data_IF_935340786200
#
_entry.id   IF_935340786200
#
_cell.length_a   1.000
_cell.length_b   1.000
_cell.length_c   1.000
_cell.angle_alpha   90.00
_cell.angle_beta   90.00
_cell.angle_gamma   90.00
#
_symmetry.space_group_name_H-M   'P 1'
#
loop_
_entity.id
_entity.type
_entity.pdbx_description
1 polymer ?
#
# COMPACT_ATOMS: atom_id res chain seq x y z
N UNK A 1 6.51 19.01 16.14
CA UNK A 1 6.60 20.37 16.61
C UNK A 1 5.78 20.72 15.65
N UNK A 2 4.62 21.35 16.76
CA UNK A 2 3.25 22.31 15.61
C UNK A 2 3.81 23.71 15.14
N UNK A 3 3.75 23.55 13.75
CA UNK A 3 4.32 25.71 13.46
C UNK A 3 2.42 25.79 12.90
N UNK A 4 2.60 27.39 12.43
CA UNK A 4 1.42 27.88 11.93
C UNK A 4 1.80 29.30 11.30
N UNK A 5 0.57 29.89 10.10
CA UNK A 5 1.51 31.01 9.97
C UNK A 5 0.79 31.97 11.32
N UNK A 6 1.03 33.28 11.44
CA UNK A 6 0.64 34.48 12.27
C UNK A 6 -1.07 34.58 12.60
N UNK A 7 -1.77 33.90 12.06
CA UNK A 7 -2.71 34.20 12.58
C UNK A 7 -3.89 32.40 11.44
N UNK A 8 -4.48 32.01 12.01
CA UNK A 8 -5.16 30.88 11.79
C UNK A 8 -6.57 31.06 11.08
N UNK A 9 -7.13 31.84 11.62
CA UNK A 9 -8.52 32.26 11.30
C UNK A 9 -9.36 31.53 10.32
N UNK A 10 -9.16 32.14 9.52
CA UNK A 10 -9.31 31.20 7.77
C UNK A 10 -9.43 30.03 7.77
N UNK A 11 -7.88 29.14 8.20
CA UNK A 11 -7.70 27.90 8.01
C UNK A 11 -8.82 27.22 9.19
N UNK A 12 -8.86 27.76 10.25
CA UNK A 12 -9.63 26.95 11.62
C UNK A 12 -10.82 26.97 10.97
N UNK A 13 -11.38 27.87 10.59
CA UNK A 13 -13.13 28.09 9.89
C UNK A 13 -13.02 26.73 8.98
N UNK A 14 -12.37 26.97 7.89
CA UNK A 14 -12.70 25.90 6.99
C UNK A 14 -12.05 24.29 7.47
N UNK A 15 -11.01 24.39 8.59
CA UNK A 15 -11.13 23.12 8.95
C UNK A 15 -11.99 22.47 9.79
N UNK A 16 -12.48 23.42 10.41
CA UNK A 16 -13.77 23.18 11.61
C UNK A 16 -14.73 22.28 10.76
N UNK A 17 -15.06 23.20 9.44
CA UNK A 17 -16.32 22.61 8.88
C UNK A 17 -16.00 21.24 7.86
N UNK A 18 -14.75 21.31 7.52
CA UNK A 18 -14.45 20.21 6.86
C UNK A 18 -14.47 18.46 7.18
N UNK A 19 -13.93 19.17 8.95
CA UNK A 19 -13.93 18.14 9.67
C UNK A 19 -15.34 17.57 9.95
N UNK A 20 -16.39 18.86 10.05
CA UNK A 20 -17.90 17.70 10.06
C UNK A 20 -18.60 17.15 8.75
N UNK A 21 -17.67 17.27 7.84
CA UNK A 21 -17.96 16.23 6.43
C UNK A 21 -17.16 14.75 6.65
N UNK A 22 -15.79 15.32 6.82
CA UNK A 22 -15.08 14.05 7.48
C UNK A 22 -15.67 12.66 7.50
N UNK A 23 -15.75 11.68 7.33
CA UNK A 23 -15.80 10.41 7.67
C UNK A 23 -14.41 9.65 7.98
N UNK A 24 -14.14 8.50 9.20
CA UNK A 24 -13.48 7.91 9.61
C UNK A 24 -13.30 6.59 7.99
N UNK A 25 -11.84 6.59 7.46
CA UNK A 25 -11.70 5.58 6.23
C UNK A 25 -12.26 4.18 7.06
N UNK A 26 -12.54 3.48 6.05
CA UNK A 26 -12.73 2.24 6.28
C UNK A 26 -11.22 1.60 6.46
N UNK A 27 -11.13 0.40 7.68
CA UNK A 27 -10.00 -0.09 8.24
C UNK A 27 -9.65 -1.67 7.63
N UNK A 28 -9.86 -1.90 6.14
CA UNK A 28 -9.88 -2.81 5.17
C UNK A 28 -8.33 -3.69 5.20
N UNK A 29 -7.37 -3.03 5.63
CA UNK A 29 -5.75 -3.76 6.02
C UNK A 29 -5.74 -4.27 7.00
N UNK A 30 -5.09 -5.27 7.00
CA UNK A 30 -4.52 -6.38 8.60
C UNK A 30 -3.43 -6.50 8.27
N UNK A 31 -2.72 -6.59 9.00
CA UNK A 31 -0.97 -5.70 9.60
C UNK A 31 -1.11 -7.21 10.75
N UNK A 32 -0.08 -7.78 10.73
CA UNK A 32 0.64 -8.99 11.67
C UNK A 32 1.83 -8.51 11.94
N UNK A 33 1.80 -8.08 13.64
CA UNK A 33 3.27 -7.40 13.75
C UNK A 33 3.75 -9.45 14.70
N UNK A 34 4.61 -10.15 14.18
CA UNK A 34 5.05 -11.15 14.43
C UNK A 34 5.77 -11.02 16.32
N UNK A 35 5.52 -11.76 17.19
CA UNK A 35 6.27 -11.68 18.43
C UNK A 35 7.86 -12.27 17.89
N UNK A 36 8.69 -11.62 18.71
CA UNK A 36 10.52 -12.18 18.49
C UNK A 36 9.86 -13.00 19.87
N UNK A 37 9.33 -13.22 20.95
CA UNK A 37 9.59 -13.95 21.77
C UNK A 37 8.44 -15.24 21.48
N UNK A 38 8.90 -16.48 22.27
CA UNK A 38 7.98 -18.17 21.73
C UNK A 38 6.78 -18.06 22.49
N UNK A 39 6.53 -17.18 23.57
CA UNK A 39 5.75 -17.07 24.61
C UNK A 39 4.38 -16.52 24.02
N UNK A 40 4.83 -15.41 23.07
CA UNK A 40 3.71 -14.19 23.00
C UNK A 40 3.23 -14.11 21.53
N UNK A 41 1.49 -14.24 21.76
CA UNK A 41 1.20 -14.29 20.69
C UNK A 41 1.84 -13.35 19.49
N UNK A 42 1.55 -13.30 17.90
CA UNK A 42 1.62 -12.36 16.88
C UNK A 42 0.34 -11.37 17.13
N UNK A 43 0.61 -10.08 17.51
CA UNK A 43 -0.37 -8.83 17.10
C UNK A 43 -1.03 -9.02 16.04
N UNK A 44 -2.29 -8.80 15.51
CA UNK A 44 -2.67 -8.70 14.51
C UNK A 44 -3.47 -7.34 14.79
N UNK A 45 -3.84 -6.50 13.67
CA UNK A 45 -4.13 -4.63 13.60
C UNK A 45 -4.44 -4.49 12.47
N UNK A 46 -6.09 -3.79 12.35
CA UNK A 46 -6.74 -3.30 10.99
C UNK A 46 -6.51 -1.74 11.05
N UNK A 47 -6.31 -1.53 9.49
CA UNK A 47 -5.45 -0.25 9.52
C UNK A 47 -6.32 0.45 7.79
N UNK A 48 -6.82 1.45 7.54
CA UNK A 48 -6.88 1.72 6.99
C UNK A 48 -5.87 2.52 5.78
N UNK A 49 -5.74 1.90 4.85
CA UNK A 49 -4.52 2.34 3.41
C UNK A 49 -4.49 3.69 3.33
N UNK A 50 -3.17 3.97 2.80
CA UNK A 50 -2.80 5.93 2.94
C UNK A 50 -3.66 6.33 1.74
N UNK A 51 -4.11 5.71 0.97
CA UNK A 51 -4.50 5.69 -0.47
C UNK A 51 -6.23 6.08 -0.36
N UNK A 52 -6.52 5.23 0.75
CA UNK A 52 -7.88 5.73 0.83
C UNK A 52 -8.20 6.76 2.05
N UNK A 53 -7.50 6.84 2.81
CA UNK A 53 -7.49 8.10 3.43
C UNK A 53 -7.13 9.33 2.93
N UNK A 54 -6.60 9.28 2.30
CA UNK A 54 -5.91 10.63 1.09
C UNK A 54 -6.94 10.82 0.29
N UNK A 55 -7.64 9.82 -0.22
CA UNK A 55 -9.20 9.94 -1.29
C UNK A 55 -10.19 11.01 -0.66
N UNK A 56 -10.50 10.28 0.60
CA UNK A 56 -11.48 11.12 2.02
C UNK A 56 -10.74 12.38 2.14
N UNK A 57 -9.58 12.72 2.82
CA UNK A 57 -9.03 13.76 3.20
C UNK A 57 -8.80 14.88 2.16
N UNK A 58 -8.91 14.41 0.77
CA UNK A 58 -8.57 15.00 -0.71
C UNK A 58 -9.85 15.79 -0.83
N UNK A 59 -11.22 14.76 -0.42
CA UNK A 59 -12.13 15.15 -1.46
C UNK A 59 -12.77 16.45 0.19
N UNK A 60 -12.97 15.91 1.07
CA UNK A 60 -13.09 16.80 2.07
C UNK A 60 -12.76 18.32 2.38
N UNK A 61 -11.19 18.37 2.19
CA UNK A 61 -10.37 19.55 2.34
C UNK A 61 -10.22 20.34 1.13
N UNK A 62 -10.17 19.71 -0.07
CA UNK A 62 -10.39 20.82 -1.17
C UNK A 62 -11.60 21.21 -1.44
N UNK A 63 -12.94 20.68 -0.92
CA UNK A 63 -14.33 21.57 -0.61
C UNK A 63 -14.24 23.19 0.22
N UNK A 64 -13.19 23.06 0.97
CA UNK A 64 -13.06 24.16 1.86
C UNK A 64 -11.57 24.66 1.52
N UNK A 65 -11.20 24.57 0.65
CA UNK A 65 -10.09 25.34 0.25
C UNK A 65 -8.61 24.90 0.96
N UNK A 66 -8.79 23.68 1.58
CA UNK A 66 -7.52 23.06 1.74
C UNK A 66 -6.57 21.98 1.20
N UNK A 67 -5.58 22.85 0.85
CA UNK A 67 -4.36 21.97 0.51
C UNK A 67 -3.92 20.78 1.17
N UNK A 68 -3.37 19.39 1.22
CA UNK A 68 -2.52 18.85 2.01
C UNK A 68 -0.99 18.59 1.16
N UNK A 69 0.15 19.12 2.04
CA UNK A 69 1.02 18.99 1.71
C UNK A 69 2.32 18.23 2.22
N UNK A 70 3.03 17.15 2.05
CA UNK A 70 3.62 16.36 2.71
C UNK A 70 5.40 16.50 2.05
N UNK A 71 6.39 16.66 2.62
CA UNK A 71 7.73 16.92 2.06
C UNK A 71 8.67 16.32 3.34
N UNK A 72 9.93 15.83 3.37
CA UNK A 72 10.53 14.83 3.50
C UNK A 72 11.48 15.60 3.60
N UNK A 73 12.55 15.79 5.18
CA UNK A 73 13.89 16.65 5.43
C UNK A 73 14.95 15.85 6.19
N UNK A 74 16.23 15.73 5.94
CA UNK A 74 17.04 14.75 6.49
C UNK A 74 17.84 16.26 7.68
N UNK A 75 17.47 16.04 8.90
CA UNK A 75 17.58 16.85 10.03
C UNK A 75 19.28 16.21 10.13
N UNK A 76 20.24 17.41 9.68
CA UNK A 76 21.63 16.97 9.56
C UNK A 76 21.72 17.18 10.91
N UNK A 77 21.56 17.68 12.25
CA UNK A 77 21.42 18.13 13.49
C UNK A 77 21.21 16.55 14.35
N UNK A 78 20.13 16.16 14.18
CA UNK A 78 19.44 15.01 14.77
C UNK A 78 19.90 13.77 13.47
N UNK A 79 20.30 13.57 12.91
CA UNK A 79 20.43 12.65 12.19
C UNK A 79 19.63 11.54 11.81
N UNK A 80 18.36 12.19 11.70
CA UNK A 80 16.70 11.60 11.14
C UNK A 80 16.23 12.39 9.52
N UNK A 81 15.40 11.80 9.27
CA UNK A 81 14.92 11.80 8.26
C UNK A 81 13.11 12.25 8.75
N UNK A 82 13.04 13.42 8.50
CA UNK A 82 11.95 14.14 9.06
C UNK A 82 10.36 14.18 7.90
N UNK A 83 9.20 14.47 8.54
CA UNK A 83 8.68 14.31 7.49
C UNK A 83 7.50 15.52 8.31
N UNK A 84 7.77 16.59 7.46
CA UNK A 84 6.83 17.53 7.75
C UNK A 84 5.18 17.66 6.77
N UNK A 85 3.68 17.51 7.60
CA UNK A 85 3.41 17.54 7.14
C UNK A 85 2.01 19.04 7.24
N UNK A 86 1.36 19.25 6.03
CA UNK A 86 1.25 21.02 6.21
C UNK A 86 -0.18 20.77 4.84
N UNK A 87 -1.01 21.59 6.42
CA UNK A 87 -2.28 22.06 5.49
C UNK A 87 -2.16 23.08 5.13
N UNK A 88 -2.37 23.63 4.08
CA UNK A 88 -2.81 25.59 3.09
C UNK A 88 -3.82 25.89 2.95
N UNK A 89 -4.67 26.68 3.21
CA UNK A 89 -5.69 27.00 2.87
C UNK A 89 -5.69 28.28 1.61
N UNK A 90 -6.58 28.60 0.60
CA UNK A 90 -6.70 29.52 0.15
C UNK A 90 -6.12 30.98 0.03
N UNK A 91 -6.85 31.42 1.51
CA UNK A 91 -6.10 32.59 2.54
C UNK A 91 -4.45 32.81 2.47
N UNK A 92 -4.00 31.63 2.33
CA UNK A 92 -2.00 31.75 2.97
C UNK A 92 -1.56 31.38 3.91
N UNK A 93 -3.10 31.00 5.11
CA UNK A 93 -2.88 30.90 6.47
C UNK A 93 -2.67 29.09 6.40
N UNK A 94 -2.09 28.38 7.09
CA UNK A 94 -1.35 27.47 6.73
C UNK A 94 -0.69 26.93 8.88
N UNK A 95 -1.17 25.46 8.60
CA UNK A 95 -1.17 24.50 10.06
C UNK A 95 -0.05 23.52 9.74
N UNK A 96 1.54 23.19 10.05
CA UNK A 96 2.22 22.18 10.06
C UNK A 96 2.59 21.62 11.07
N UNK A 97 2.91 19.88 10.94
CA UNK A 97 3.37 19.43 12.43
C UNK A 97 4.62 18.62 11.62
N UNK A 98 5.82 18.96 12.25
CA UNK A 98 6.76 17.75 11.79
C UNK A 98 6.71 16.23 12.93
N UNK A 99 7.10 15.40 12.33
CA UNK A 99 7.51 14.29 12.27
C UNK A 99 8.65 13.51 12.50
N UNK A 100 9.62 12.62 13.42
CA UNK A 100 10.87 12.16 13.47
C UNK A 100 10.20 10.81 12.68
N UNK A 101 10.79 10.34 11.26
CA UNK A 101 10.33 9.14 10.34
C UNK A 101 11.42 7.86 10.82
N UNK A 102 12.71 7.92 10.95
CA UNK A 102 13.80 7.10 11.21
C UNK A 102 15.18 7.75 11.09
N UNK A 103 15.99 6.61 11.37
CA UNK A 103 17.51 7.52 11.53
C UNK A 103 17.81 7.40 9.78
N UNK A 104 18.97 8.62 9.50
CA UNK A 104 19.44 9.06 8.08
C UNK A 104 20.02 7.40 7.37
N UNK A 105 20.35 6.53 8.36
CA UNK A 105 21.29 5.09 8.36
C UNK A 105 20.04 4.46 7.57
N UNK A 106 19.26 4.37 7.49
CA UNK A 106 18.23 3.70 7.24
C UNK A 106 17.90 3.89 5.29
N UNK A 107 18.66 4.87 4.73
CA UNK A 107 18.83 5.26 3.77
C UNK A 107 19.35 4.16 3.14
N UNK A 108 20.23 3.16 3.28
CA UNK A 108 21.14 1.90 3.23
C UNK A 108 19.71 1.20 3.06
N UNK A 109 18.71 0.75 3.45
CA UNK A 109 17.84 0.32 3.25
C UNK A 109 16.58 0.60 2.53
N UNK A 110 16.72 0.88 1.22
CA UNK A 110 14.90 1.62 0.96
C UNK A 110 13.83 1.16 1.15
N UNK A 111 13.51 0.12 1.27
CA UNK A 111 12.47 -0.74 1.89
C UNK A 111 11.90 -0.51 3.04
N UNK A 112 12.70 -0.52 4.26
CA UNK A 112 12.67 0.01 5.53
C UNK A 112 12.23 1.39 5.44
N UNK A 113 13.05 1.95 4.80
CA UNK A 113 12.52 3.54 5.07
C UNK A 113 11.32 4.02 3.89
N UNK A 114 11.25 3.37 2.87
CA UNK A 114 10.07 3.27 2.50
C UNK A 114 8.51 2.70 3.18
N UNK A 115 8.86 1.75 4.03
CA UNK A 115 7.80 1.73 4.87
C UNK A 115 7.64 2.39 6.38
N UNK A 116 8.68 3.18 6.62
CA UNK A 116 8.57 4.23 7.23
C UNK A 116 8.06 4.85 7.35
N UNK A 117 8.17 5.88 5.57
CA UNK A 117 7.73 6.85 5.13
C UNK A 117 6.38 6.44 5.34
N UNK A 118 5.87 5.52 4.72
CA UNK A 118 4.17 5.13 4.37
C UNK A 118 3.41 5.13 5.69
N UNK A 119 4.28 4.67 6.94
CA UNK A 119 3.61 4.91 8.05
C UNK A 119 3.39 6.15 8.51
N UNK A 120 4.58 7.13 8.71
CA UNK A 120 4.34 8.30 9.49
C UNK A 120 3.19 9.37 8.39
N UNK A 121 3.56 9.10 7.21
CA UNK A 121 2.35 10.01 6.10
C UNK A 121 1.02 9.75 6.31
N UNK A 122 1.03 8.63 6.89
CA UNK A 122 -0.27 8.46 7.41
C UNK A 122 -0.95 8.57 8.58
N UNK A 123 -0.01 8.28 9.41
CA UNK A 123 -0.29 8.72 10.94
C UNK A 123 -0.07 10.45 11.22
N UNK A 124 0.85 11.23 10.69
CA UNK A 124 0.99 12.61 10.81
C UNK A 124 -0.06 13.39 9.93
N UNK A 125 -1.26 12.81 9.14
CA UNK A 125 -1.88 13.51 8.09
C UNK A 125 -3.45 13.27 8.69
N UNK A 126 -4.07 11.83 9.13
CA UNK A 126 -5.00 11.28 10.14
C UNK A 126 -5.11 11.94 11.12
N UNK A 127 -3.87 12.32 12.24
CA UNK A 127 -3.51 13.57 13.33
C UNK A 127 -4.07 14.44 13.05
N UNK A 128 -3.48 15.11 12.03
CA UNK A 128 -3.53 16.83 11.86
C UNK A 128 -5.36 17.00 11.05
N UNK A 129 -5.65 15.81 10.48
CA UNK A 129 -7.26 15.88 9.72
C UNK A 129 -8.37 15.70 11.10
N UNK A 130 -8.20 15.42 12.36
CA UNK A 130 -8.83 14.30 13.42
C UNK A 130 -9.52 13.12 12.55
N UNK A 131 -8.89 12.41 11.67
CA UNK A 131 -9.54 11.13 11.57
C UNK A 131 -9.03 9.91 12.32
N UNK A 132 -9.74 8.81 12.53
CA UNK A 132 -8.76 7.32 12.99
C UNK A 132 -9.00 6.36 12.16
N UNK A 133 -7.50 6.31 11.46
CA UNK A 133 -7.11 5.25 10.19
C UNK A 133 -6.98 3.97 10.96
N UNK A 134 -7.62 4.01 11.91
CA UNK A 134 -6.52 2.12 12.94
C UNK A 134 -7.77 1.94 13.90
N UNK A 135 -7.80 0.67 14.28
CA UNK A 135 -8.02 0.12 15.27
C UNK A 135 -8.11 0.62 17.10
N UNK A 136 -6.51 1.44 16.67
CA UNK A 136 -5.96 1.88 18.23
C UNK A 136 -5.68 0.13 18.81
N UNK A 137 -4.70 -0.73 18.34
CA UNK A 137 -4.47 -1.64 19.13
C UNK A 137 -2.99 -1.40 19.64
N UNK A 138 -2.27 -0.23 19.81
CA UNK A 138 -0.71 -0.16 19.88
C UNK A 138 -0.80 0.67 21.57
N UNK A 139 -1.73 1.24 21.44
CA UNK A 139 -2.02 1.92 23.34
C UNK A 139 -1.32 0.92 24.12
N UNK A 140 -0.65 1.16 24.71
CA UNK A 140 -0.20 0.27 25.90
C UNK A 140 -1.67 0.61 27.02
N UNK A 141 -2.18 -0.37 27.41
CA UNK A 141 -3.14 -0.21 28.55
C UNK A 141 -2.08 0.39 29.25
N UNK A 142 -2.31 2.07 29.99
CA UNK A 142 -1.46 2.67 30.37
C UNK A 142 -2.77 3.03 32.18
N UNK A 143 -3.47 2.71 32.24
CA UNK A 143 -4.31 2.56 32.72
C UNK A 143 -4.92 1.29 33.85
N UNK A 144 -3.96 0.02 34.29
CA UNK A 144 -4.21 -0.94 35.62
C UNK A 144 -3.56 -0.88 36.51
N UNK A 145 -4.27 0.19 37.49
CA UNK A 145 -3.67 0.25 38.72
C UNK A 145 -3.41 -1.39 39.11
N UNK A 146 -2.44 -1.97 40.51
CA UNK A 146 -2.05 -3.02 40.21
C UNK A 146 -3.45 -3.62 41.06
N UNK A 147 -4.34 -4.20 41.02
CA UNK A 147 -4.64 -4.86 42.19
C UNK A 147 -4.54 -6.23 42.45
N UNK A 148 -4.84 -6.87 43.46
CA UNK A 148 -3.56 -7.93 44.02
C UNK A 148 -3.98 -9.42 43.55
N UNK A 149 -2.75 -9.83 43.29
CA UNK A 149 -2.78 -11.80 43.17
C UNK A 149 -3.49 -12.44 43.18
N UNK A 150 -4.63 -12.97 42.58
CA UNK A 150 -4.86 -14.13 42.33
C UNK A 150 -4.33 -15.33 41.98
N UNK A 151 -3.57 -15.96 42.52
CA UNK A 151 -2.75 -17.57 42.03
C UNK A 151 -3.57 -18.39 41.94
N UNK A 152 -3.36 -19.54 40.76
CA UNK A 152 -4.04 -20.79 40.68
C UNK A 152 -3.48 -21.83 41.18
N UNK A 153 -4.33 -22.86 41.40
CA UNK A 153 -3.82 -24.14 42.67
C UNK A 153 -2.59 -24.64 41.75
N UNK A 154 -1.81 -25.08 42.30
CA UNK A 154 -0.85 -26.02 41.90
C UNK A 154 -1.41 -27.29 42.00
N UNK A 155 -1.28 -27.84 40.81
CA UNK A 155 -1.27 -29.71 41.37
C UNK A 155 0.15 -30.23 40.66
N UNK A 156 0.80 -31.38 41.34
CA UNK A 156 1.82 -31.26 41.19
C UNK A 156 1.60 -33.31 40.77
N UNK A 157 3.09 -33.35 40.02
CA UNK A 157 3.36 -34.97 39.86
C UNK A 157 3.19 -34.76 37.80
N UNK A 158 4.51 -34.44 37.03
CA UNK A 158 4.81 -35.43 36.70
C UNK A 158 6.39 -35.33 35.82
N UNK A 159 7.74 -35.44 36.85
CA UNK A 159 8.74 -35.11 36.15
C UNK A 159 9.21 -36.75 35.55
N UNK A 160 9.18 -36.84 34.21
CA UNK A 160 10.03 -37.70 33.23
C UNK A 160 11.31 -37.39 32.24
N UNK A 161 12.22 -37.47 31.98
CA UNK A 161 13.05 -37.17 30.81
C UNK A 161 13.32 -37.98 29.61
N UNK A 162 12.76 -38.02 28.60
CA UNK A 162 13.22 -38.69 27.21
C UNK A 162 13.21 -37.85 26.14
N UNK A 163 13.60 -38.26 25.10
CA UNK A 163 15.15 -37.42 24.75
C UNK A 163 14.94 -37.12 23.56
N UNK A 164 15.62 -35.65 22.67
CA UNK A 164 15.56 -35.05 21.47
C UNK A 164 16.03 -35.64 20.50
N UNK A 165 15.21 -36.46 19.76
CA UNK A 165 15.80 -36.65 18.05
C UNK A 165 14.06 -36.24 17.03
N UNK A 166 14.17 -34.92 16.55
CA UNK A 166 13.57 -35.64 15.49
C UNK A 166 13.72 -34.05 14.28
N UNK A 167 14.27 -34.01 13.16
CA UNK A 167 14.27 -32.58 12.72
C UNK A 167 13.04 -32.30 12.13
N UNK A 168 13.23 -30.95 12.08
CA UNK A 168 11.84 -29.74 11.53
C UNK A 168 12.57 -28.77 11.05
N UNK A 169 13.49 -28.48 9.67
CA UNK A 169 13.87 -27.29 9.00
C UNK A 169 13.02 -26.39 8.75
N UNK A 170 13.33 -25.45 9.89
CA UNK A 170 12.43 -23.77 9.66
C UNK A 170 13.24 -22.97 9.07
N UNK A 171 12.84 -22.25 8.34
CA UNK A 171 13.82 -21.86 7.19
C UNK A 171 13.73 -20.79 7.80
N UNK A 172 15.59 -20.35 8.01
CA UNK A 172 15.52 -18.89 8.50
C UNK A 172 16.15 -17.99 8.00
N UNK A 173 15.55 -16.84 7.70
CA UNK A 173 15.58 -15.80 6.89
C UNK A 173 17.29 -16.08 6.91
N UNK A 174 17.80 -15.44 5.32
CA UNK A 174 19.11 -15.53 4.88
C UNK A 174 19.93 -14.42 5.71
N UNK A 175 20.68 -14.33 6.79
CA UNK A 175 21.35 -13.22 7.26
C UNK A 175 22.30 -13.40 5.80
N UNK A 176 22.45 -12.03 5.47
CA UNK A 176 23.73 -11.65 4.55
C UNK A 176 25.08 -12.27 5.32
N UNK A 177 25.52 -12.86 4.33
CA UNK A 177 26.69 -13.58 4.75
C UNK A 177 27.57 -12.14 5.07
N UNK A 178 28.92 -12.49 6.18
CA UNK A 178 29.74 -11.44 5.71
C UNK A 178 30.78 -11.03 5.11
N UNK A 179 31.30 -10.15 4.78
CA UNK A 179 32.33 -9.94 3.51
C UNK A 179 33.36 -10.73 4.06
N UNK A 180 34.13 -11.88 3.21
CA UNK A 180 35.21 -12.48 3.60
C UNK A 180 36.51 -11.77 3.56
N UNK A 181 37.53 -12.11 4.38
CA UNK A 181 38.88 -11.60 4.71
C UNK A 181 39.22 -11.67 3.13
N UNK A 182 40.54 -10.51 2.81
CA UNK A 182 41.14 -10.84 1.84
C UNK A 182 41.35 -11.89 0.68
N UNK A 183 41.69 -12.76 1.78
CA UNK A 183 42.33 -14.36 1.34
C UNK A 183 41.78 -14.84 0.79
N UNK A 184 40.30 -15.37 1.61
CA UNK A 184 39.16 -15.86 0.84
C UNK A 184 38.45 -15.32 -0.10
N UNK A 185 38.70 -13.95 -0.25
CA UNK A 185 37.77 -13.26 -1.04
C UNK A 185 38.23 -13.52 -2.37
N UNK A 186 39.82 -13.63 -2.64
CA UNK A 186 40.76 -13.51 -3.65
C UNK A 186 40.65 -15.02 -4.13
N UNK A 187 40.51 -16.32 -3.66
CA UNK A 187 40.10 -17.47 -4.00
C UNK A 187 38.92 -17.81 -4.68
N UNK A 188 37.89 -16.90 -4.17
CA UNK A 188 36.71 -17.24 -4.41
C UNK A 188 36.11 -15.83 -5.84
N UNK A 189 36.78 -15.02 -5.63
CA UNK A 189 37.36 -14.12 -7.19
C UNK A 189 37.61 -15.17 -8.21
N UNK A 190 38.63 -15.61 -7.72
CA UNK A 190 39.47 -16.61 -9.53
C UNK A 190 38.39 -17.92 -9.66
N UNK A 191 37.66 -18.57 -8.70
CA UNK A 191 37.08 -19.15 -8.90
C UNK A 191 35.69 -18.92 -9.91
N UNK A 192 35.40 -17.78 -9.71
CA UNK A 192 33.92 -17.01 -10.31
C UNK A 192 34.39 -16.57 -11.45
N UNK A 193 35.87 -15.77 -12.11
CA UNK A 193 36.38 -15.87 -12.88
C UNK A 193 36.29 -16.96 -13.92
N UNK A 194 36.94 -17.78 -13.06
CA UNK A 194 37.41 -19.27 -13.94
C UNK A 194 35.72 -19.71 -14.73
N UNK A 195 35.09 -19.74 -13.76
CA UNK A 195 33.36 -19.98 -14.29
C UNK A 195 32.74 -18.97 -15.42
N UNK A 196 33.40 -17.94 -15.06
CA UNK A 196 32.48 -16.58 -16.91
C UNK A 196 33.13 -17.51 -17.48
N UNK A 197 35.03 -17.38 -18.09
CA UNK A 197 35.24 -18.45 -18.98
C UNK A 197 34.49 -19.58 -19.67
N UNK A 198 34.41 -20.43 -19.05
CA UNK A 198 33.51 -21.62 -19.27
C UNK A 198 32.64 -21.59 -19.95
N UNK A 199 31.84 -20.45 -19.77
CA UNK A 199 30.25 -20.08 -20.44
C UNK A 199 30.42 -19.98 -21.83
N UNK A 200 29.55 -20.58 -22.80
CA UNK A 200 29.17 -19.98 -23.85
C UNK A 200 27.96 -20.15 -24.13
N UNK A 201 27.44 -18.61 -24.39
CA UNK A 201 25.92 -18.19 -24.59
C UNK A 201 25.61 -16.88 -23.71
N UNK A 202 24.58 -16.46 -24.11
CA UNK A 202 24.04 -15.32 -23.59
C UNK A 202 23.14 -15.33 -22.18
N UNK A 203 22.25 -16.43 -22.54
CA UNK A 203 21.29 -17.05 -21.69
C UNK A 203 22.21 -18.06 -20.62
N UNK A 204 23.32 -18.40 -20.91
CA UNK A 204 24.40 -18.97 -20.11
C UNK A 204 24.79 -18.18 -18.96
N UNK A 205 25.26 -17.30 -19.13
CA UNK A 205 25.68 -16.13 -18.66
C UNK A 205 24.49 -15.15 -17.49
N UNK A 206 23.37 -15.23 -18.30
CA UNK A 206 22.04 -14.29 -17.06
C UNK A 206 22.20 -15.71 -16.14
N UNK A 207 21.52 -16.87 -16.59
CA UNK A 207 21.39 -18.20 -15.55
C UNK A 207 22.36 -18.13 -14.76
N UNK A 208 23.89 -17.70 -15.02
CA UNK A 208 24.85 -17.43 -14.04
C UNK A 208 24.80 -16.66 -12.79
N UNK A 209 24.99 -15.60 -13.76
CA UNK A 209 24.76 -14.04 -13.15
C UNK A 209 23.62 -14.47 -11.79
N UNK A 210 22.25 -14.80 -12.30
CA UNK A 210 21.26 -15.06 -11.27
C UNK A 210 21.22 -16.25 -9.87
N UNK A 211 22.38 -16.85 -10.31
CA UNK A 211 23.17 -17.95 -9.14
C UNK A 211 24.57 -17.54 -8.67
N UNK A 212 25.29 -16.86 -9.19
CA UNK A 212 26.36 -16.51 -8.23
C UNK A 212 26.35 -15.31 -7.49
N UNK A 213 24.87 -14.61 -8.55
CA UNK A 213 25.10 -12.83 -7.85
C UNK A 213 25.13 -12.84 -5.88
N UNK A 214 24.24 -13.80 -5.04
CA UNK A 214 24.68 -14.08 -3.90
C UNK A 214 25.97 -14.04 -2.89
N UNK A 215 26.78 -15.12 -3.96
CA UNK A 215 28.10 -15.46 -3.55
C UNK A 215 28.85 -14.15 -3.98
N UNK A 216 28.70 -13.23 -4.42
CA UNK A 216 29.77 -12.47 -5.26
C UNK A 216 29.52 -11.27 -4.21
N UNK A 217 28.13 -11.49 -3.65
CA UNK A 217 28.03 -10.25 -2.30
C UNK A 217 28.62 -10.37 -1.16
N UNK A 218 29.52 -11.32 -0.80
CA UNK A 218 30.60 -12.09 -0.21
C UNK A 218 31.79 -11.62 -0.63
N UNK A 219 32.30 -11.15 -1.64
CA UNK A 219 33.49 -10.50 -1.80
C UNK A 219 33.73 -9.30 -1.40
N UNK A 220 34.97 -9.08 -1.21
CA UNK A 220 36.00 -7.64 -1.13
C UNK A 220 35.34 -6.67 -2.27
N UNK A 221 34.75 -5.30 -1.97
CA UNK A 221 34.55 -4.58 -3.06
C UNK A 221 35.17 -4.61 -4.37
N UNK A 222 36.91 -4.96 -3.97
CA UNK A 222 37.42 -4.83 -5.14
C UNK A 222 37.76 -5.71 -6.00
N UNK A 223 37.40 -7.43 -5.42
CA UNK A 223 37.51 -8.64 -5.36
C UNK A 223 36.04 -8.70 -6.53
N UNK A 224 35.53 -8.38 -5.84
CA UNK A 224 33.70 -7.94 -7.09
C UNK A 224 33.31 -7.38 -8.11
N UNK A 225 34.63 -5.99 -7.96
CA UNK A 225 34.36 -5.41 -9.32
C UNK A 225 35.42 -5.94 -10.68
N UNK A 226 36.62 -6.90 -9.84
CA UNK A 226 37.22 -7.64 -10.99
C UNK A 226 35.97 -9.12 -11.63
N UNK A 227 35.25 -9.33 -10.44
CA UNK A 227 34.12 -10.11 -10.82
C UNK A 227 33.11 -9.71 -12.21
N UNK A 228 32.98 -8.60 -11.80
CA UNK A 228 32.05 -7.93 -12.37
C UNK A 228 32.80 -7.22 -14.33
N UNK A 229 34.12 -6.96 -14.18
CA UNK A 229 34.46 -6.86 -15.72
C UNK A 229 34.94 -8.08 -16.11
N UNK A 230 35.03 -9.06 -15.44
CA UNK A 230 35.03 -10.66 -16.13
C UNK A 230 33.59 -10.67 -17.01
N UNK A 231 32.97 -10.59 -16.16
CA UNK A 231 31.37 -11.24 -16.73
C UNK A 231 31.12 -9.91 -17.69
N UNK A 232 31.03 -8.54 -17.77
CA UNK A 232 31.10 -7.96 -18.54
C UNK A 232 31.64 -7.83 -20.26
N UNK A 233 32.95 -8.33 -20.03
CA UNK A 233 34.11 -8.92 -20.96
C UNK A 233 33.28 -10.03 -21.62
N UNK A 234 32.79 -11.25 -20.81
CA UNK A 234 32.31 -12.27 -21.51
C UNK A 234 30.83 -12.25 -22.16
N UNK A 235 30.26 -10.62 -21.48
CA UNK A 235 28.74 -10.69 -22.31
C UNK A 235 28.54 -10.19 -23.88
N UNK A 236 30.22 -9.62 -24.03
CA UNK A 236 30.33 -8.80 -24.85
C UNK A 236 29.66 -7.54 -25.55
N UNK A 237 29.95 -6.39 -26.08
CA UNK A 237 29.67 -5.27 -27.13
C UNK A 237 28.21 -5.65 -27.37
N UNK A 238 26.95 -5.34 -26.45
CA UNK A 238 25.95 -4.67 -27.13
C UNK A 238 25.78 -3.71 -28.33
N UNK A 239 25.46 -4.23 -29.13
CA UNK A 239 24.67 -2.99 -30.44
C UNK A 239 24.19 -1.70 -29.76
N UNK A 240 25.36 -0.70 -29.89
CA UNK A 240 24.50 0.42 -29.60
C UNK A 240 24.88 1.58 -28.36
N UNK A 241 26.39 2.01 -28.44
CA UNK A 241 26.88 2.73 -27.16
C UNK A 241 26.21 4.09 -28.47
N UNK A 242 25.01 4.40 -27.68
CA UNK A 242 24.57 6.38 -27.78
C UNK A 242 24.92 6.51 -26.17
N UNK A 243 25.20 8.31 -26.16
CA UNK A 243 25.54 9.19 -25.81
C UNK A 243 24.32 9.31 -25.01
N UNK A 244 24.32 10.00 -23.75
CA UNK A 244 23.68 10.77 -22.20
C UNK A 244 23.03 11.26 -22.88
N UNK A 245 21.17 10.85 -23.06
CA UNK A 245 20.11 10.77 -23.06
C UNK A 245 19.28 9.84 -22.57
N UNK A 246 18.76 10.62 -20.91
CA UNK A 246 17.64 9.29 -20.50
C UNK A 246 16.15 9.88 -21.35
N UNK A 247 16.17 8.49 -22.28
CA UNK A 247 15.06 8.64 -22.50
C UNK A 247 13.94 7.84 -21.79
N UNK A 248 13.13 8.61 -21.14
CA UNK A 248 11.96 7.96 -20.32
C UNK A 248 11.41 6.43 -20.73
N UNK A 249 11.59 5.57 -20.14
CA UNK A 249 10.80 4.08 -20.55
C UNK A 249 9.12 5.02 -20.23
N UNK A 250 8.28 5.45 -21.61
CA UNK A 250 7.08 5.62 -21.58
C UNK A 250 6.32 4.25 -20.90
N UNK A 251 5.82 4.64 -19.86
CA UNK A 251 5.18 3.63 -18.69
C UNK A 251 3.71 3.89 -18.96
N UNK A 252 3.29 2.61 -20.11
CA UNK A 252 1.91 2.56 -20.28
C UNK A 252 0.93 3.10 -19.54
N UNK A 253 0.44 4.28 -19.35
CA UNK A 253 0.05 4.98 -18.31
C UNK A 253 -1.40 4.67 -18.68
N UNK A 254 -2.14 3.87 -17.07
CA UNK A 254 -3.00 2.65 -16.97
C UNK A 254 -4.56 3.48 -17.18
N UNK A 255 -5.39 3.23 -17.54
CA UNK A 255 -6.62 3.65 -18.22
C UNK A 255 -7.27 3.70 -17.37
N UNK A 256 -8.06 5.32 -17.03
CA UNK A 256 -8.94 5.78 -16.15
C UNK A 256 -10.13 5.74 -17.02
N UNK A 257 -10.97 5.04 -16.52
CA UNK A 257 -12.69 5.49 -17.57
C UNK A 257 -13.70 4.95 -16.42
N UNK A 258 -14.29 6.59 -15.62
CA UNK A 258 -15.48 6.28 -14.97
C UNK A 258 -16.48 6.20 -15.62
N UNK A 259 -16.76 5.94 -16.85
CA UNK A 259 -17.98 5.22 -17.22
C UNK A 259 -17.64 3.34 -18.07
N UNK A 260 -17.12 3.15 -17.84
CA UNK A 260 -16.59 2.03 -17.90
C UNK A 260 -16.73 0.93 -16.26
N UNK A 261 -16.40 1.96 -15.25
CA UNK A 261 -16.68 0.98 -13.75
C UNK A 261 -17.97 1.41 -13.89
N UNK A 262 -18.85 2.18 -13.80
CA UNK A 262 -20.51 2.87 -13.63
C UNK A 262 -21.02 1.37 -14.67
N UNK A 263 -20.75 1.14 -15.93
CA UNK A 263 -21.14 0.19 -16.68
C UNK A 263 -20.48 -1.36 -16.32
N UNK A 264 -19.84 -1.71 -15.37
CA UNK A 264 -19.50 -2.92 -14.60
C UNK A 264 -20.42 -2.81 -13.79
N UNK A 265 -20.31 -1.80 -13.07
CA UNK A 265 -21.37 -2.03 -11.77
C UNK A 265 -22.61 -2.22 -12.02
N UNK A 266 -23.16 -1.90 -12.99
CA UNK A 266 -24.66 -2.65 -13.66
C UNK A 266 -25.05 -3.60 -14.47
N UNK A 267 -23.87 -4.80 -14.14
CA UNK A 267 -23.46 -5.88 -15.04
C UNK A 267 -23.75 -6.76 -13.94
N UNK A 268 -24.52 -8.04 -13.99
CA UNK A 268 -24.49 -9.16 -12.80
C UNK A 268 -23.67 -9.67 -12.61
N UNK A 269 -23.54 -9.74 -11.16
CA UNK A 269 -22.43 -10.66 -10.65
C UNK A 269 -21.94 -11.89 -11.27
N UNK A 270 -20.30 -12.07 -11.77
CA UNK A 270 -19.78 -12.98 -12.42
C UNK A 270 -19.96 -14.33 -11.56
N UNK A 271 -20.06 -14.80 -10.56
CA UNK A 271 -20.56 -15.28 -9.60
C UNK A 271 -21.99 -16.35 -9.81
N UNK A 272 -22.88 -14.85 -9.37
CA UNK A 272 -23.99 -15.92 -9.09
C UNK A 272 -25.32 -14.81 -9.75
N UNK A 273 -25.03 -13.96 -10.84
CA UNK A 273 -25.84 -13.33 -11.69
C UNK A 273 -26.70 -12.37 -10.78
N UNK A 274 -26.71 -12.03 -9.45
CA UNK A 274 -27.55 -10.88 -8.63
C UNK A 274 -27.05 -9.89 -9.16
N UNK A 275 -27.92 -8.64 -9.36
CA UNK A 275 -27.57 -7.49 -8.24
C UNK A 275 -28.04 -7.14 -7.45
N UNK A 276 -27.42 -5.65 -7.01
CA UNK A 276 -26.34 -4.59 -7.28
C UNK A 276 -25.34 -5.45 -7.29
N UNK A 277 -24.40 -4.43 -8.38
CA UNK A 277 -22.95 -5.38 -7.84
C UNK A 277 -21.56 -3.93 -8.01
N UNK A 278 -20.80 -3.91 -7.48
CA UNK A 278 -19.63 -3.25 -7.58
C UNK A 278 -18.58 -3.61 -8.27
N UNK A 279 -17.93 -2.81 -8.87
CA UNK A 279 -16.66 -2.64 -9.92
C UNK A 279 -15.55 -3.32 -8.99
N UNK A 280 -14.85 -4.96 -9.46
CA UNK A 280 -13.62 -5.22 -8.70
C UNK A 280 -12.37 -5.02 -9.41
N UNK A 281 -11.49 -4.31 -9.08
CA UNK A 281 -10.09 -4.17 -9.85
C UNK A 281 -9.67 -6.01 -9.46
N UNK A 282 -9.22 -6.23 -10.22
CA UNK A 282 -8.39 -7.83 -10.85
C UNK A 282 -7.11 -7.60 -10.53
N UNK A 283 -6.69 -7.94 -9.23
CA UNK A 283 -5.00 -7.34 -8.04
C UNK A 283 -3.70 -8.16 -9.25
N UNK A 284 -4.38 -9.20 -9.96
CA UNK A 284 -3.16 -9.94 -10.48
C UNK A 284 -2.68 -9.60 -11.86
N UNK A 285 -3.87 -8.55 -12.34
CA UNK A 285 -3.44 -8.25 -14.09
C UNK A 285 -2.46 -7.67 -14.28
N UNK A 286 -1.69 -6.85 -13.58
CA UNK A 286 -0.84 -6.25 -13.59
C UNK A 286 0.41 -6.38 -12.51
N UNK A 287 1.54 -6.57 -12.94
CA UNK A 287 2.60 -6.46 -12.19
C UNK A 287 2.30 -5.55 -10.89
N UNK A 288 2.92 -5.88 -8.94
CA UNK A 288 2.21 -5.05 -8.24
C UNK A 288 3.59 -4.04 -8.45
N UNK A 289 3.47 -2.83 -8.22
CA UNK A 289 4.07 -1.63 -8.29
C UNK A 289 3.51 -0.53 -7.02
N UNK A 290 5.08 -0.38 -6.03
CA UNK A 290 4.21 0.46 -5.10
C UNK A 290 3.44 1.73 -5.53
N UNK A 291 1.99 1.59 -4.52
CA UNK A 291 0.99 2.70 -4.76
C UNK A 291 0.24 2.77 -6.25
N UNK A 292 0.00 1.68 -6.54
CA UNK A 292 -0.26 1.82 -8.20
C UNK A 292 -2.12 1.03 -7.89
N UNK A 293 -2.94 1.81 -8.49
CA UNK A 293 -4.21 0.90 -8.57
C UNK A 293 -4.28 0.27 -10.00
N UNK A 294 -4.45 -1.06 -10.15
CA UNK A 294 -4.80 -1.51 -11.60
C UNK A 294 -5.52 -0.91 -12.74
N UNK A 295 -5.29 -0.48 -13.72
CA UNK A 295 -5.64 -0.29 -14.95
C UNK A 295 -7.70 -0.39 -14.74
N UNK A 296 -8.62 0.60 -15.24
CA UNK A 296 -9.43 0.07 -14.93
C UNK A 296 -10.51 -0.67 -16.20
N UNK A 297 -9.08 -1.12 -16.94
CA UNK A 297 -10.01 -2.37 -17.92
C UNK A 297 -9.82 -3.91 -17.35
N UNK A 298 -9.34 -4.12 -15.96
CA UNK A 298 -9.43 -5.14 -15.49
C UNK A 298 -10.48 -5.20 -14.31
N UNK A 299 -11.47 -4.44 -14.33
CA UNK A 299 -12.72 -4.47 -13.70
C UNK A 299 -13.44 -5.32 -13.97
N UNK A 300 -14.63 -5.73 -13.27
CA UNK A 300 -15.63 -7.22 -13.23
C UNK A 300 -16.23 -6.87 -12.18
N UNK A 301 -17.46 -7.26 -12.45
CA UNK A 301 -19.01 -6.79 -11.67
C UNK A 301 -18.65 -8.44 -10.35
N UNK A 302 -18.75 -7.86 -9.37
CA UNK A 302 -19.01 -8.59 -7.75
C UNK A 302 -20.23 -8.13 -7.39
N UNK A 303 -21.13 -9.16 -6.42
CA UNK A 303 -21.71 -8.40 -5.81
C UNK A 303 -21.55 -8.68 -4.31
N UNK A 304 -22.05 -7.63 -3.58
CA UNK A 304 -21.30 -7.66 -2.03
C UNK A 304 -20.92 -8.83 -1.31
N UNK A 305 -21.78 -9.66 -1.31
CA UNK A 305 -21.36 -11.41 -0.75
C UNK A 305 -20.08 -11.65 -1.24
N UNK A 306 -20.03 -11.81 -2.65
CA UNK A 306 -18.55 -12.15 -3.45
C UNK A 306 -17.36 -11.50 -3.28
N UNK A 307 -17.75 -9.99 -3.14
CA UNK A 307 -16.84 -9.03 -3.44
C UNK A 307 -16.01 -9.15 -2.18
N UNK A 308 -16.79 -9.34 -0.68
CA UNK A 308 -16.20 -9.80 0.51
C UNK A 308 -15.79 -11.01 0.54
N UNK A 309 -16.50 -12.11 0.32
CA UNK A 309 -15.54 -13.59 -0.12
C UNK A 309 -14.28 -13.38 -0.46
N UNK A 310 -14.15 -12.78 -1.84
CA UNK A 310 -12.59 -12.65 -2.08
C UNK A 310 -11.92 -11.78 -1.74
N UNK A 311 -12.43 -10.85 -0.86
CA UNK A 311 -11.36 -10.08 0.16
C UNK A 311 -10.73 -11.12 1.25
N UNK A 312 -12.18 -11.78 1.89
CA UNK A 312 -11.95 -12.29 2.76
C UNK A 312 -10.63 -13.79 2.43
N UNK A 313 -10.62 -14.47 1.22
CA UNK A 313 -10.14 -15.83 1.22
C UNK A 313 -8.44 -14.64 0.42
N UNK A 314 -8.09 -13.61 0.06
CA UNK A 314 -6.93 -13.01 0.26
C UNK A 314 -5.75 -13.21 -0.53
N UNK A 315 -6.22 -14.67 -1.36
CA UNK A 315 -5.44 -15.31 -2.32
C UNK A 315 -6.26 -14.99 -3.55
N UNK A 316 -6.43 -14.09 -4.40
CA UNK A 316 -7.67 -13.31 -5.20
C UNK A 316 -7.24 -14.66 -6.31
N UNK A 317 -5.91 -15.03 -7.42
CA UNK A 317 -5.65 -16.11 -8.07
C UNK A 317 -6.52 -16.84 -7.60
N UNK A 318 -6.36 -17.70 -6.79
CA UNK A 318 -7.33 -19.32 -6.09
C UNK A 318 -8.36 -19.04 -5.71
N UNK A 319 -8.99 -17.86 -5.47
CA UNK A 319 -10.68 -17.96 -5.50
C UNK A 319 -10.93 -17.84 -6.87
N UNK A 320 -10.40 -17.06 -7.63
CA UNK A 320 -11.30 -16.83 -8.99
C UNK A 320 -10.71 -18.72 -9.67
N UNK A 321 -9.99 -19.37 -8.94
CA UNK A 321 -9.77 -20.88 -9.30
C UNK A 321 -10.57 -21.67 -8.77
N UNK A 322 -11.24 -21.68 -7.41
CA UNK A 322 -12.00 -22.62 -6.74
C UNK A 322 -13.52 -21.81 -7.16
N UNK A 323 -14.29 -20.83 -7.99
CA UNK A 323 -14.97 -20.23 -8.60
C UNK A 323 -15.21 -20.78 -9.79
N UNK A 324 -14.05 -21.06 -10.41
CA UNK A 324 -13.70 -21.73 -12.25
C UNK A 324 -14.51 -20.56 -13.00
N UNK A 325 -13.36 -19.61 -13.09
CA UNK A 325 -14.09 -17.84 -13.58
C UNK A 325 -12.66 -17.75 -13.95
N UNK A 326 -12.89 -17.56 -15.66
CA UNK A 326 -11.81 -16.19 -16.05
C UNK A 326 -11.89 -15.11 -16.05
N UNK A 327 -10.97 -14.23 -14.62
CA UNK A 327 -11.36 -13.07 -14.43
C UNK A 327 -10.68 -11.73 -15.72
N UNK A 328 -9.71 -12.13 -15.96
CA UNK A 328 -9.21 -11.27 -17.13
C UNK A 328 -9.96 -11.66 -18.25
N UNK A 329 -10.26 -12.73 -18.79
CA UNK A 329 -11.15 -12.81 -19.62
C UNK A 329 -12.42 -12.20 -20.20
N UNK A 330 -13.26 -12.05 -18.71
CA UNK A 330 -14.08 -10.70 -18.58
C UNK A 330 -14.33 -9.79 -18.35
N UNK A 331 -13.28 -9.56 -17.66
CA UNK A 331 -12.82 -7.58 -17.80
C UNK A 331 -12.57 -7.64 -19.35
N UNK A 332 -11.73 -8.29 -20.14
CA UNK A 332 -11.30 -7.58 -21.32
C UNK A 332 -12.73 -7.78 -21.90
N UNK A 333 -13.53 -8.62 -22.37
CA UNK A 333 -15.23 -8.54 -22.64
C UNK A 333 -16.05 -7.37 -22.36
N UNK A 334 -15.37 -6.77 -21.31
CA UNK A 334 -16.53 -5.80 -20.73
C UNK A 334 -15.93 -4.68 -21.29
N UNK A 335 -14.35 -4.56 -21.33
CA UNK A 335 -13.53 -3.16 -21.79
C UNK A 335 -13.73 -2.94 -23.45
N UNK A 336 -14.25 -4.09 -24.32
CA UNK A 336 -14.41 -3.74 -25.42
C UNK A 336 -15.79 -3.39 -25.54
N UNK A 337 -16.55 -4.24 -24.68
CA UNK A 337 -18.09 -3.58 -24.97
C UNK A 337 -18.40 -2.47 -24.40
N UNK A 338 -17.99 -1.62 -23.74
CA UNK A 338 -17.47 -0.13 -22.63
C UNK A 338 -17.24 0.24 -24.29
N UNK A 339 -16.04 0.30 -25.07
CA UNK A 339 -15.53 0.81 -26.04
C UNK A 339 -16.47 0.59 -27.54
N UNK A 340 -16.97 -0.49 -27.59
CA UNK A 340 -17.98 -0.40 -28.69
C UNK A 340 -19.57 -0.01 -28.59
N UNK A 341 -19.82 0.90 -26.92
CA UNK A 341 -20.71 1.04 -26.88
C UNK A 341 -20.57 2.97 -27.67
N UNK A 342 -21.78 3.31 -28.74
CA UNK A 342 -22.22 4.87 -28.85
C UNK A 342 -21.86 5.71 -28.14
N UNK A 343 -20.85 6.52 -27.92
CA UNK A 343 -20.80 7.82 -26.77
C UNK A 343 -21.87 8.22 -26.66
N UNK A 344 -22.80 8.48 -25.32
CA UNK A 344 -23.48 8.61 -25.37
C UNK A 344 -23.93 10.26 -25.77
N UNK A 345 -24.91 11.07 -27.23
CA UNK A 345 -24.54 12.19 -27.41
C UNK A 345 -25.29 13.21 -26.13
N UNK A 346 -24.98 13.62 -25.59
CA UNK A 346 -25.04 14.77 -24.44
C UNK A 346 -26.37 15.73 -25.11
N UNK A 347 -27.54 15.37 -24.90
CA UNK A 347 -28.63 16.38 -25.35
C UNK A 347 -29.14 17.34 -24.04
N UNK A 348 -28.04 18.47 -24.80
CA UNK A 348 -28.33 19.72 -23.89
C UNK A 348 -30.50 20.17 -23.78
N UNK A 349 -30.96 19.63 -22.66
CA UNK A 349 -32.20 19.62 -22.94
C UNK A 349 -33.03 20.09 -20.82
N UNK A 350 -32.61 21.13 -20.23
CA UNK A 350 -33.12 21.25 -19.48
C UNK A 350 -34.19 22.25 -19.46
N UNK A 351 -35.48 21.30 -19.64
CA UNK A 351 -36.79 21.59 -19.03
C UNK A 351 -37.03 21.61 -17.62
N UNK A 352 -36.83 22.83 -17.43
CA UNK A 352 -37.46 22.79 -15.90
C UNK A 352 -39.46 22.68 -16.18
N UNK A 353 -39.98 21.74 -15.40
CA UNK A 353 -41.08 21.59 -14.89
C UNK A 353 -40.95 22.53 -13.40
N UNK A 354 -42.07 23.18 -13.18
CA UNK A 354 -42.44 23.63 -11.71
C UNK A 354 -43.42 23.14 -11.26
N UNK A 355 -42.84 22.31 -10.11
CA UNK A 355 -43.39 21.56 -8.98
C UNK A 355 -45.06 22.51 -8.53
N UNK A 356 -46.01 22.13 -8.52
CA UNK A 356 -47.45 22.41 -7.69
C UNK A 356 -47.04 23.15 -6.33
N UNK A 357 -47.47 24.38 -5.99
CA UNK A 357 -47.47 24.70 -4.74
C UNK A 357 -48.57 24.34 -3.87
N UNK A 358 -48.23 23.03 -2.91
CA UNK A 358 -48.82 23.12 -1.68
C UNK A 358 -50.10 24.06 -0.93
N UNK A 359 -51.44 24.17 -1.19
CA UNK A 359 -51.77 24.90 -0.24
C UNK A 359 -52.02 24.28 0.81
N UNK A 360 -51.95 25.18 1.93
CA UNK A 360 -52.04 25.59 2.99
C UNK A 360 -53.71 25.82 3.26
N UNK A 361 -54.43 25.34 3.75
CA UNK A 361 -56.03 25.93 4.05
C UNK A 361 -56.71 25.19 5.64
N UNK A 362 -56.50 25.85 6.50
CA UNK A 362 -57.46 25.45 7.42
C UNK A 362 -57.07 25.02 8.95
N UNK A 363 -56.87 25.42 9.97
CA UNK A 363 -57.64 24.94 11.12
C UNK A 363 -59.18 26.21 11.08
N UNK A 364 -59.34 25.57 12.66
CA UNK A 364 -61.01 26.02 13.31
C UNK A 364 -61.94 24.99 12.81
N UNK A 365 -63.01 24.74 13.23
CA UNK A 365 -63.15 24.17 14.29
C UNK A 365 -64.37 23.36 14.76
N UNK A 366 -64.01 22.53 16.10
CA UNK A 366 -64.82 21.70 16.69
C UNK A 366 -65.50 22.33 17.96
N UNK A 367 -67.34 22.30 17.06
CA UNK A 367 -68.01 22.29 18.46
C UNK A 367 -69.36 22.21 18.28
N UNK A 368 -70.15 21.02 18.73
CA UNK A 368 -71.62 20.42 18.47
C UNK A 368 -71.31 19.46 19.60
N UNK A 369 -72.20 19.57 20.78
CA UNK A 369 -72.49 18.34 21.79
C UNK A 369 -72.63 19.41 23.04
#
# INVERSE_FOLDING_TARGET
MHRSSDTIGAIAAALAKAQGELLNPEKNVIATIRSPFPREESRTFRYASLASGLEIVRKSLGEHEIATVQTTAIDHATGQIQLTTLLAHASGEWISSDWPVCPITETANPHRMGAALTYARRYALFALVGIAGDDDLDAPDLLVEPSPTVQPPEDPHQNRPIPRKSNGSIHKPRQPKPVLSAEPSAVLRDQLVAEIKELNGADDLALWAHRRLPTKNTLTAEDARMVETAYQAAVGPLPGRLDDQVTPLLKTAQKRNKAHLRFVAEQPCLVCQRTPCDAHHVKFAEPRALGRKVSDEFTVPLCRDHHRQLHHHGNEIAWWGNVQIAPLEAAEKLWQETLAAPRPTFRSGVQHHPRPKADERGASSRDSG
#
